data_IF_736646795104
#
_entry.id   IF_736646795104
#
_cell.length_a   1.000
_cell.length_b   1.000
_cell.length_c   1.000
_cell.angle_alpha   90.00
_cell.angle_beta   90.00
_cell.angle_gamma   90.00
#
_symmetry.space_group_name_H-M   'P 1'
#
loop_
_entity.id
_entity.type
_entity.pdbx_description
1 polymer ?
#
# COMPACT_ATOMS: atom_id res chain seq x y z
N UNK A 1 -1.01 30.98 -11.62
CA UNK A 1 0.70 30.09 -10.94
C UNK A 1 0.83 28.36 -11.43
N UNK A 2 1.49 28.16 -11.51
CA UNK A 2 1.76 26.40 -12.22
C UNK A 2 2.42 26.06 -10.92
N UNK A 3 1.83 25.05 -10.07
CA UNK A 3 2.22 24.55 -8.44
C UNK A 3 3.27 23.50 -9.09
N UNK A 4 4.48 23.40 -8.59
CA UNK A 4 6.09 22.51 -8.58
C UNK A 4 5.42 20.93 -8.20
N UNK A 5 4.97 20.28 -8.84
CA UNK A 5 4.97 18.68 -8.37
C UNK A 5 6.33 18.47 -7.72
N UNK A 6 6.74 17.65 -6.65
CA UNK A 6 7.81 17.07 -6.35
C UNK A 6 7.90 15.52 -6.51
N UNK A 7 8.47 14.82 -7.24
CA UNK A 7 8.74 13.50 -7.38
C UNK A 7 10.02 12.92 -6.93
N UNK A 8 9.99 11.99 -6.32
CA UNK A 8 11.33 10.92 -5.80
C UNK A 8 11.11 9.57 -5.92
N UNK A 9 12.16 9.43 -6.88
CA UNK A 9 12.58 8.24 -7.59
C UNK A 9 13.47 7.58 -7.10
N UNK A 10 13.73 6.21 -6.40
CA UNK A 10 14.61 5.66 -6.54
C UNK A 10 14.81 4.15 -7.03
N UNK A 11 16.15 3.83 -7.53
CA UNK A 11 16.27 2.86 -8.19
C UNK A 11 17.63 1.97 -7.94
N UNK A 12 17.84 0.61 -7.60
CA UNK A 12 18.81 -0.10 -7.54
C UNK A 12 18.97 -1.45 -8.55
N UNK A 13 19.14 -1.99 -9.43
CA UNK A 13 19.70 -2.96 -10.34
C UNK A 13 21.18 -3.19 -10.48
N UNK A 14 22.30 -3.60 -9.94
CA UNK A 14 23.54 -3.81 -10.12
C UNK A 14 23.44 -5.18 -11.35
N UNK A 15 24.42 -5.45 -12.71
CA UNK A 15 24.46 -6.13 -13.39
C UNK A 15 25.55 -5.32 -14.61
N UNK A 16 26.90 -5.18 -14.93
CA UNK A 16 27.54 -6.55 -15.12
C UNK A 16 28.31 -6.29 -15.56
N UNK A 17 29.53 -7.65 -15.51
CA UNK A 17 30.93 -7.46 -16.05
C UNK A 17 31.45 -6.83 -17.05
N UNK A 18 32.69 -6.13 -17.24
CA UNK A 18 33.35 -6.72 -18.69
C UNK A 18 34.01 -5.80 -19.30
N UNK A 19 34.74 -5.02 -19.28
CA UNK A 19 35.51 -4.99 -20.14
C UNK A 19 35.61 -4.32 -21.85
N UNK A 20 36.10 -3.40 -22.15
CA UNK A 20 36.64 -2.74 -23.36
C UNK A 20 35.95 -2.12 -24.41
N UNK A 21 36.90 -1.16 -24.81
CA UNK A 21 36.46 -0.61 -26.38
C UNK A 21 35.81 0.51 -26.73
N UNK A 22 36.03 1.65 -27.04
CA UNK A 22 36.45 2.46 -27.95
C UNK A 22 35.25 3.47 -28.74
N UNK A 23 35.27 4.67 -28.95
CA UNK A 23 35.01 5.77 -29.78
C UNK A 23 33.99 6.18 -30.15
N UNK A 24 33.49 7.13 -30.16
CA UNK A 24 32.96 8.58 -31.13
C UNK A 24 31.87 8.99 -31.32
N UNK A 25 31.57 10.53 -31.09
CA UNK A 25 31.05 11.25 -31.90
C UNK A 25 29.54 10.99 -31.87
N UNK A 26 28.84 12.55 -31.12
CA UNK A 26 27.92 13.35 -31.30
C UNK A 26 27.11 13.42 -33.32
N UNK A 27 26.23 13.67 -32.75
CA UNK A 27 25.17 14.81 -33.12
C UNK A 27 23.83 14.74 -33.12
N UNK A 28 23.33 16.07 -32.70
CA UNK A 28 21.91 16.36 -32.36
C UNK A 28 20.73 16.46 -33.73
N UNK A 29 19.73 15.99 -33.42
CA UNK A 29 18.54 17.19 -34.04
C UNK A 29 17.40 16.13 -34.63
N UNK A 30 15.96 17.16 -34.00
CA UNK A 30 14.86 17.52 -34.80
C UNK A 30 13.72 15.85 -35.81
N UNK A 31 12.83 16.48 -34.12
CA UNK A 31 11.43 16.27 -34.72
C UNK A 31 11.83 16.30 -36.73
N UNK A 32 10.24 15.09 -36.61
CA UNK A 32 9.15 15.00 -37.78
C UNK A 32 7.82 14.45 -37.23
N UNK A 33 6.53 15.23 -37.62
CA UNK A 33 5.18 14.32 -37.03
C UNK A 33 4.59 13.87 -38.36
N UNK A 34 3.65 13.21 -38.55
CA UNK A 34 2.90 12.51 -39.53
C UNK A 34 3.27 11.26 -39.96
N UNK A 35 2.63 10.20 -40.96
CA UNK A 35 1.23 10.35 -41.12
C UNK A 35 0.81 8.63 -40.88
N UNK A 36 -0.44 8.49 -40.50
CA UNK A 36 -1.29 7.41 -40.53
C UNK A 36 -1.45 6.53 -42.10
N UNK A 37 -1.19 5.18 -42.17
CA UNK A 37 -1.92 3.90 -43.00
C UNK A 37 -1.82 2.97 -42.20
N UNK A 38 -3.33 2.19 -42.42
CA UNK A 38 -3.53 0.74 -41.97
C UNK A 38 -3.04 -0.17 -42.46
N UNK A 39 -2.31 -0.85 -42.06
CA UNK A 39 -2.76 -2.75 -42.56
C UNK A 39 -2.86 -3.84 -41.42
N UNK A 40 -4.25 -4.52 -41.73
CA UNK A 40 -4.55 -5.31 -40.26
C UNK A 40 -3.69 -6.55 -40.31
N UNK A 41 -3.60 -6.67 -39.27
CA UNK A 41 -3.09 -8.23 -38.01
C UNK A 41 -3.99 -7.76 -37.13
N UNK A 42 -4.10 -9.19 -36.89
CA UNK A 42 -5.05 -9.35 -35.26
C UNK A 42 -3.59 -9.22 -34.08
N UNK A 43 -3.60 -8.29 -33.64
CA UNK A 43 -2.97 -8.25 -32.09
C UNK A 43 -3.32 -8.95 -30.99
N UNK A 44 -2.96 -10.02 -30.71
CA UNK A 44 -3.38 -10.83 -29.40
C UNK A 44 -3.15 -9.91 -28.44
N UNK A 45 -3.63 -9.19 -27.46
CA UNK A 45 -3.52 -8.18 -26.35
C UNK A 45 -2.58 -8.72 -25.37
N UNK A 46 -1.34 -7.71 -25.92
CA UNK A 46 -0.20 -7.71 -25.08
C UNK A 46 -0.22 -6.72 -24.17
N UNK A 47 -0.42 -6.98 -22.66
CA UNK A 47 -0.09 -6.22 -21.68
C UNK A 47 0.91 -5.67 -22.07
N UNK A 48 0.88 -4.01 -22.05
CA UNK A 48 1.79 -3.28 -22.11
C UNK A 48 3.04 -3.38 -21.22
N UNK A 49 3.91 -3.64 -21.75
CA UNK A 49 5.35 -4.15 -21.23
C UNK A 49 5.64 -2.48 -20.35
N UNK A 50 5.49 -2.60 -18.78
CA UNK A 50 6.01 -1.35 -18.09
C UNK A 50 7.19 -1.90 -17.37
N UNK A 51 8.23 -1.88 -17.62
CA UNK A 51 9.35 -1.79 -16.45
C UNK A 51 8.72 -1.66 -15.15
N UNK A 52 8.95 -2.03 -13.71
CA UNK A 52 8.54 -1.90 -12.65
C UNK A 52 8.85 -0.62 -12.33
N UNK A 53 7.58 0.30 -12.37
CA UNK A 53 7.70 1.85 -12.08
C UNK A 53 8.26 1.70 -10.66
N UNK A 54 9.13 2.64 -9.94
CA UNK A 54 9.33 2.47 -8.46
C UNK A 54 8.10 2.90 -7.62
N UNK A 55 7.92 2.66 -6.85
CA UNK A 55 6.32 3.09 -5.73
C UNK A 55 6.88 4.35 -5.40
N UNK A 56 6.03 5.46 -5.41
CA UNK A 56 6.07 6.79 -5.21
C UNK A 56 4.46 6.91 -3.95
N UNK A 57 4.80 7.93 -2.90
CA UNK A 57 3.62 8.23 -2.24
C UNK A 57 3.42 9.81 -2.90
N UNK A 58 2.17 10.17 -2.90
CA UNK A 58 1.91 11.58 -3.21
C UNK A 58 0.86 12.02 -1.99
N UNK A 59 1.08 12.81 -1.61
CA UNK A 59 0.02 13.17 -0.82
C UNK A 59 -1.04 15.27 -1.44
N UNK A 60 -2.23 14.41 -1.34
CA UNK A 60 -3.27 15.77 -2.38
C UNK A 60 -2.76 17.09 -1.98
N UNK A 61 -2.79 17.25 -0.33
CA UNK A 61 -2.69 18.63 0.41
C UNK A 61 -2.05 18.55 1.34
N UNK A 62 -0.70 18.97 1.17
CA UNK A 62 0.37 18.66 2.85
C UNK A 62 0.51 19.15 3.88
N UNK A 63 -0.25 20.41 3.69
CA UNK A 63 -0.67 21.48 5.02
C UNK A 63 -1.82 20.68 5.65
N UNK A 64 -3.36 20.50 5.17
CA UNK A 64 -4.49 19.44 5.47
C UNK A 64 -3.78 18.70 6.17
N UNK A 65 -3.12 17.73 5.32
CA UNK A 65 -2.51 16.28 6.02
C UNK A 65 -1.39 16.58 7.29
N UNK A 66 -1.07 17.37 7.32
CA UNK A 66 -0.42 17.98 8.52
C UNK A 66 -0.58 17.89 9.53
N UNK A 67 -2.37 19.16 9.69
CA UNK A 67 -3.12 19.15 10.29
C UNK A 67 -3.83 18.23 10.95
N UNK A 68 -4.17 16.99 10.15
CA UNK A 68 -4.63 15.92 10.21
C UNK A 68 -3.66 15.02 11.17
N UNK A 69 -2.95 14.92 10.84
CA UNK A 69 -1.75 14.19 11.25
C UNK A 69 -1.15 14.46 12.65
N UNK A 70 -1.21 16.10 12.35
CA UNK A 70 -0.53 16.26 14.40
C UNK A 70 -2.01 15.93 15.09
N UNK A 71 -3.52 16.13 14.86
CA UNK A 71 -4.15 15.72 15.55
C UNK A 71 -4.21 14.36 15.78
N UNK A 72 -4.19 13.73 15.25
CA UNK A 72 -3.75 11.60 15.10
C UNK A 72 -2.44 11.73 16.18
N UNK A 73 -1.72 12.37 15.69
CA UNK A 73 -0.37 12.35 16.92
C UNK A 73 -1.00 12.44 18.53
N UNK A 74 -1.97 13.79 18.52
CA UNK A 74 -1.95 14.12 19.82
C UNK A 74 -3.03 13.49 20.41
N UNK A 75 -3.80 12.86 19.99
CA UNK A 75 -4.60 12.28 20.15
C UNK A 75 -4.31 10.34 20.36
N UNK A 76 -3.51 10.28 19.46
CA UNK A 76 -2.50 8.73 20.28
C UNK A 76 -3.41 7.84 19.26
N UNK A 77 -2.85 6.43 19.68
CA UNK A 77 -3.08 5.27 19.13
C UNK A 77 -4.44 4.22 19.86
N UNK A 78 -5.06 5.20 20.96
CA UNK A 78 -6.16 4.73 21.76
C UNK A 78 -7.69 5.57 21.45
N UNK A 79 -7.05 6.46 20.34
CA UNK A 79 -8.14 6.65 19.62
C UNK A 79 -8.80 6.13 18.24
N UNK A 80 -7.77 5.33 17.75
CA UNK A 80 -7.82 5.01 16.51
C UNK A 80 -8.88 3.96 16.24
N UNK A 81 -9.28 4.27 14.94
CA UNK A 81 -9.69 2.49 14.67
C UNK A 81 -8.99 2.52 13.28
N UNK A 82 -8.63 1.30 12.96
CA UNK A 82 -8.34 1.11 11.41
C UNK A 82 -9.42 0.38 10.50
N UNK A 83 -9.64 0.96 9.02
CA UNK A 83 -10.26 0.37 8.34
C UNK A 83 -9.99 0.24 6.96
N UNK A 84 -9.66 -1.01 6.80
CA UNK A 84 -9.28 -1.29 5.57
C UNK A 84 -9.87 -2.24 4.60
N UNK A 85 -9.63 -2.29 3.10
CA UNK A 85 -10.06 -3.39 3.21
C UNK A 85 -8.94 -4.23 2.80
N UNK A 86 -9.65 -5.58 1.88
CA UNK A 86 -8.29 -6.71 1.88
C UNK A 86 -7.33 -6.89 0.27
N UNK A 87 -8.43 -6.92 -0.37
CA UNK A 87 -7.60 -7.80 -1.98
C UNK A 87 -7.13 -6.25 -2.54
N UNK A 88 -5.73 -6.68 -3.11
CA UNK A 88 -4.89 -5.75 -3.60
C UNK A 88 -4.73 -4.31 -2.77
N UNK A 89 -5.03 -4.43 -1.46
CA UNK A 89 -4.89 -3.55 -0.50
C UNK A 89 -3.97 -3.62 0.49
N UNK A 90 -4.25 -5.00 1.26
CA UNK A 90 -3.55 -5.47 2.41
C UNK A 90 -2.81 -6.82 1.59
N UNK A 91 -3.31 -7.25 0.26
CA UNK A 91 -2.70 -8.25 -0.21
C UNK A 91 -1.77 -7.41 -1.43
N UNK A 92 -1.00 -7.36 -2.19
CA UNK A 92 -0.38 -7.03 -3.37
C UNK A 92 -1.40 -7.22 -4.94
N UNK A 93 -0.88 -6.04 -5.99
CA UNK A 93 -2.29 -6.25 -6.93
C UNK A 93 -0.83 -7.42 -7.96
N UNK A 94 0.33 -7.13 -7.72
CA UNK A 94 1.11 -8.05 -8.36
C UNK A 94 1.50 -9.23 -7.69
N UNK A 95 1.97 -10.25 -8.02
CA UNK A 95 2.93 -11.48 -7.98
C UNK A 95 4.10 -10.70 -7.97
N UNK A 96 5.14 -11.25 -6.66
CA UNK A 96 6.63 -10.57 -6.51
C UNK A 96 7.53 -11.24 -7.23
N UNK A 97 6.98 -12.02 -8.18
CA UNK A 97 7.77 -13.17 -8.92
C UNK A 97 8.19 -12.88 -10.63
N UNK A 98 6.94 -12.03 -11.14
CA UNK A 98 6.67 -11.92 -12.32
C UNK A 98 5.25 -10.90 -12.46
N UNK A 99 5.28 -10.15 -13.43
CA UNK A 99 4.46 -9.56 -13.75
C UNK A 99 2.67 -9.57 -14.06
N UNK A 100 2.96 -10.82 -13.37
CA UNK A 100 1.24 -11.29 -13.71
C UNK A 100 0.43 -10.77 -12.14
N UNK A 101 -1.01 -10.64 -12.31
CA UNK A 101 -1.67 -10.08 -11.46
C UNK A 101 -1.91 -11.00 -10.50
N UNK A 102 -1.52 -10.44 -8.72
CA UNK A 102 -1.82 -11.39 -7.85
C UNK A 102 -3.75 -11.65 -7.49
N UNK A 103 -3.73 -12.84 -7.03
CA UNK A 103 -5.14 -13.63 -7.05
C UNK A 103 -5.74 -12.35 -5.89
N UNK A 104 -7.12 -12.24 -5.89
CA UNK A 104 -8.46 -12.08 -5.69
C UNK A 104 -8.61 -12.97 -4.39
N UNK A 105 -9.12 -13.08 -3.79
CA UNK A 105 -10.45 -14.03 -2.93
C UNK A 105 -11.35 -14.77 -3.57
N UNK A 106 -11.87 -13.69 -4.65
CA UNK A 106 -12.34 -14.75 -5.70
C UNK A 106 -11.94 -15.54 -6.22
N UNK A 107 -10.79 -14.81 -7.08
CA UNK A 107 -9.78 -15.61 -8.04
C UNK A 107 -9.33 -16.86 -7.12
N UNK A 108 -8.65 -16.74 -6.29
CA UNK A 108 -8.53 -17.97 -5.76
C UNK A 108 -9.80 -18.99 -5.62
N UNK A 109 -10.94 -18.91 -5.50
CA UNK A 109 -12.05 -20.08 -5.12
C UNK A 109 -11.79 -20.33 -6.70
N UNK A 110 -12.36 -19.24 -7.65
CA UNK A 110 -12.67 -19.72 -8.80
C UNK A 110 -11.49 -20.35 -9.89
N UNK A 111 -10.10 -20.15 -9.60
CA UNK A 111 -9.34 -20.79 -10.39
C UNK A 111 -8.36 -21.99 -9.31
N UNK A 112 -9.32 -22.25 -8.27
CA UNK A 112 -9.00 -23.63 -7.40
C UNK A 112 -9.83 -24.68 -8.48
N UNK A 113 -8.75 -26.19 -7.65
CA UNK A 113 -9.33 -27.17 -8.00
C UNK A 113 -11.12 -27.72 -8.08
N UNK A 114 -11.21 -26.73 -6.83
CA UNK A 114 -12.55 -26.83 -5.80
C UNK A 114 -13.83 -26.71 -7.30
N UNK A 115 -13.06 -25.81 -7.91
CA UNK A 115 -14.21 -25.26 -8.95
C UNK A 115 -14.69 -26.23 -10.00
N UNK A 116 -13.24 -27.04 -10.83
CA UNK A 116 -12.98 -27.36 -11.53
C UNK A 116 -13.21 -27.20 -13.23
N UNK A 117 -12.85 -27.59 -14.09
CA UNK A 117 -12.34 -26.76 -15.55
C UNK A 117 -13.17 -26.47 -16.15
N UNK A 118 -14.81 -26.92 -15.76
CA UNK A 118 -15.93 -26.28 -17.14
C UNK A 118 -15.95 -24.82 -15.85
N UNK A 119 -16.19 -24.78 -14.27
CA UNK A 119 -16.21 -23.34 -14.26
C UNK A 119 -15.24 -22.37 -14.14
N UNK A 120 -14.05 -23.01 -14.11
CA UNK A 120 -12.84 -22.18 -14.44
C UNK A 120 -13.25 -21.02 -16.05
N UNK A 121 -13.81 -22.46 -16.59
CA UNK A 121 -14.26 -21.79 -18.30
C UNK A 121 -15.19 -20.92 -18.42
N UNK A 122 -16.40 -21.10 -17.58
CA UNK A 122 -17.58 -20.19 -17.00
C UNK A 122 -16.79 -18.57 -16.43
N UNK A 123 -15.82 -18.95 -15.42
CA UNK A 123 -15.56 -17.53 -14.44
C UNK A 123 -14.98 -16.43 -16.04
N UNK A 124 -13.71 -17.45 -16.59
CA UNK A 124 -13.47 -16.41 -17.37
C UNK A 124 -14.25 -15.99 -18.60
N UNK A 125 -15.27 -16.26 -19.29
CA UNK A 125 -16.58 -15.69 -19.72
C UNK A 125 -16.89 -14.82 -18.89
N UNK A 126 -17.45 -15.02 -17.86
CA UNK A 126 -17.70 -14.03 -16.95
C UNK A 126 -16.62 -12.64 -16.80
N UNK A 127 -15.65 -13.07 -16.47
CA UNK A 127 -14.72 -11.89 -16.46
C UNK A 127 -14.22 -10.93 -17.61
N UNK A 128 -14.11 -11.55 -18.61
CA UNK A 128 -13.54 -11.26 -20.17
C UNK A 128 -15.01 -10.34 -20.34
N UNK A 129 -16.01 -10.42 -19.95
CA UNK A 129 -17.24 -9.70 -20.37
C UNK A 129 -17.10 -8.26 -19.80
N UNK A 130 -17.28 -8.14 -18.13
CA UNK A 130 -17.23 -7.12 -17.01
C UNK A 130 -16.39 -6.51 -16.97
N UNK A 131 -14.83 -7.11 -17.38
CA UNK A 131 -13.78 -6.59 -16.45
C UNK A 131 -13.52 -5.25 -17.61
N UNK A 132 -13.62 -5.42 -18.75
CA UNK A 132 -13.30 -4.17 -19.80
C UNK A 132 -14.27 -2.99 -19.41
N UNK A 133 -15.41 -3.34 -18.89
CA UNK A 133 -16.72 -2.56 -18.11
C UNK A 133 -16.17 -1.52 -16.97
N UNK A 134 -15.72 -2.47 -16.16
CA UNK A 134 -15.08 -1.99 -15.00
C UNK A 134 -13.82 -1.01 -14.98
N UNK A 135 -12.82 -1.21 -16.11
CA UNK A 135 -11.83 -0.27 -16.24
C UNK A 135 -12.31 0.82 -17.39
N UNK A 136 -13.58 0.84 -17.70
CA UNK A 136 -13.79 1.78 -18.89
C UNK A 136 -13.36 3.17 -18.25
N UNK A 137 -12.64 3.74 -18.66
CA UNK A 137 -12.39 5.84 -18.58
C UNK A 137 -13.73 6.59 -18.65
N UNK A 138 -14.51 5.83 -19.84
CA UNK A 138 -15.54 6.55 -20.73
C UNK A 138 -17.28 6.29 -19.78
N UNK A 139 -16.89 5.61 -19.24
CA UNK A 139 -18.12 5.22 -18.51
C UNK A 139 -18.27 5.76 -16.76
N UNK A 140 -19.53 6.29 -16.68
CA UNK A 140 -19.43 6.82 -15.12
C UNK A 140 -19.69 5.52 -14.05
N UNK A 141 -19.42 5.94 -12.58
CA UNK A 141 -20.19 4.79 -12.17
C UNK A 141 -21.30 4.60 -11.93
N UNK A 142 -22.25 5.28 -12.34
CA UNK A 142 -24.02 5.23 -12.09
C UNK A 142 -24.08 3.89 -13.04
N UNK A 143 -23.06 4.44 -14.59
CA UNK A 143 -23.76 3.42 -15.74
C UNK A 143 -22.77 2.02 -15.44
N UNK A 144 -21.65 2.48 -14.88
CA UNK A 144 -21.07 0.81 -14.58
C UNK A 144 -21.63 0.06 -13.64
N UNK A 145 -22.79 0.27 -12.73
CA UNK A 145 -23.36 -0.16 -11.55
C UNK A 145 -24.44 -1.23 -11.24
N UNK A 146 -25.08 -1.49 -12.24
CA UNK A 146 -25.85 -2.21 -12.80
C UNK A 146 -25.29 -3.64 -13.96
N UNK A 147 -23.59 -3.20 -14.28
CA UNK A 147 -22.91 -4.35 -14.25
C UNK A 147 -22.47 -4.99 -13.24
N UNK A 148 -21.75 -4.65 -12.49
CA UNK A 148 -21.12 -4.62 -11.18
C UNK A 148 -22.01 -5.63 -10.46
N UNK A 149 -23.15 -5.42 -10.28
CA UNK A 149 -24.19 -6.21 -9.71
C UNK A 149 -24.02 -7.17 -10.64
N UNK A 150 -24.15 -7.62 -11.97
CA UNK A 150 -24.70 -8.45 -12.77
C UNK A 150 -23.45 -9.58 -12.74
N UNK A 151 -22.02 -9.02 -12.32
CA UNK A 151 -21.11 -9.47 -12.19
C UNK A 151 -21.35 -10.51 -10.99
N UNK A 152 -21.57 -9.96 -10.08
CA UNK A 152 -20.82 -10.73 -8.66
C UNK A 152 -21.70 -11.36 -8.41
N UNK A 153 -23.50 -11.34 -8.99
CA UNK A 153 -24.35 -11.69 -9.18
C UNK A 153 -24.19 -13.10 -9.87
N UNK A 154 -23.71 -13.30 -10.76
CA UNK A 154 -23.45 -14.31 -11.86
C UNK A 154 -22.34 -15.31 -11.25
N UNK A 155 -21.69 -14.18 -10.38
CA UNK A 155 -19.87 -15.09 -10.15
C UNK A 155 -20.30 -15.70 -9.16
N UNK A 156 -21.21 -15.02 -7.85
CA UNK A 156 -21.69 -15.96 -6.91
C UNK A 156 -22.66 -17.05 -6.88
N UNK A 157 -23.77 -16.80 -8.12
CA UNK A 157 -24.35 -18.23 -8.18
C UNK A 157 -23.90 -19.32 -9.18
N UNK A 158 -22.70 -18.83 -9.63
CA UNK A 158 -21.70 -19.87 -10.29
C UNK A 158 -20.99 -20.66 -9.12
N UNK A 159 -20.35 -20.31 -7.94
CA UNK A 159 -20.03 -20.57 -6.86
C UNK A 159 -21.25 -21.67 -5.86
N UNK A 160 -21.96 -20.87 -5.52
CA UNK A 160 -23.55 -21.88 -4.72
C UNK A 160 -23.86 -22.90 -5.88
N UNK A 161 -23.91 -22.84 -7.01
CA UNK A 161 -24.06 -23.45 -7.52
C UNK A 161 -23.23 -25.18 -7.78
N UNK A 162 -22.26 -24.99 -7.65
CA UNK A 162 -21.08 -25.55 -7.86
C UNK A 162 -20.98 -26.64 -6.75
N UNK A 163 -21.32 -25.81 -5.17
CA UNK A 163 -21.52 -26.65 -4.11
C UNK A 163 -20.19 -27.10 -3.45
N UNK A 164 -19.04 -25.78 -3.33
CA UNK A 164 -17.61 -26.00 -2.84
C UNK A 164 -17.82 -26.49 -1.08
N UNK A 165 -17.00 -26.95 -1.01
CA UNK A 165 -16.74 -27.69 0.22
C UNK A 165 -15.90 -26.95 1.12
N UNK A 166 -16.24 -26.78 2.73
CA UNK A 166 -15.59 -25.80 3.20
C UNK A 166 -14.21 -25.62 3.37
N UNK A 167 -13.56 -27.57 3.45
CA UNK A 167 -12.51 -28.39 3.44
C UNK A 167 -11.11 -27.62 1.94
N UNK A 168 -12.13 -27.26 0.85
CA UNK A 168 -11.78 -27.29 -0.29
C UNK A 168 -11.33 -25.50 -0.10
N UNK A 169 -12.02 -24.49 0.32
CA UNK A 169 -11.88 -23.57 0.16
C UNK A 169 -10.55 -22.97 0.66
N UNK A 170 -10.47 -23.79 2.20
CA UNK A 170 -9.05 -23.84 2.99
C UNK A 170 -8.04 -24.50 1.69
N UNK A 171 -8.17 -25.56 1.02
CA UNK A 171 -7.41 -26.20 0.35
C UNK A 171 -6.66 -24.68 -1.00
N UNK A 172 -7.58 -24.73 -1.28
CA UNK A 172 -7.38 -23.61 -2.52
C UNK A 172 -6.27 -22.23 -1.93
N UNK A 173 -6.71 -21.93 -0.57
CA UNK A 173 -5.78 -21.00 -0.13
C UNK A 173 -4.34 -21.30 0.41
N UNK A 174 -3.99 -22.84 0.84
CA UNK A 174 -3.21 -23.34 0.68
C UNK A 174 -2.30 -23.60 -0.58
N UNK A 175 -3.22 -23.60 -1.50
CA UNK A 175 -2.08 -24.17 -2.98
C UNK A 175 -1.62 -23.07 -3.68
N UNK A 176 -3.01 -21.62 -3.10
CA UNK A 176 -2.69 -20.26 -4.00
C UNK A 176 -1.15 -19.33 -3.38
N UNK A 177 -0.88 -18.81 -4.22
CA UNK A 177 0.60 -18.08 -3.63
C UNK A 177 0.53 -16.48 -3.05
N UNK A 178 -0.89 -16.73 -2.63
CA UNK A 178 -1.53 -14.94 -1.70
C UNK A 178 -0.60 -14.85 -0.56
N UNK A 179 -0.13 -13.39 -0.89
CA UNK A 179 0.56 -13.20 0.65
C UNK A 179 -0.10 -11.50 0.55
N UNK A 180 0.63 -11.36 1.97
CA UNK A 180 0.16 -9.70 2.24
C UNK A 180 1.63 -9.22 1.86
N UNK A 181 1.17 -7.58 1.63
CA UNK A 181 2.43 -7.05 1.31
C UNK A 181 3.18 -6.73 2.76
N UNK A 182 4.68 -6.58 2.27
CA UNK A 182 5.28 -5.82 3.31
C UNK A 182 4.91 -4.79 4.08
N UNK A 183 5.27 -5.19 5.61
CA UNK A 183 4.70 -4.49 6.73
C UNK A 183 3.14 -4.77 7.53
N UNK A 184 2.75 -5.39 6.80
CA UNK A 184 1.57 -5.89 7.05
C UNK A 184 1.70 -6.54 8.64
N UNK A 185 2.50 -7.93 9.02
CA UNK A 185 2.94 -8.41 10.33
C UNK A 185 3.29 -7.07 11.45
N UNK A 186 4.29 -6.41 11.07
CA UNK A 186 4.72 -5.08 12.11
C UNK A 186 3.89 -4.47 11.97
N UNK A 187 2.48 -4.01 11.44
CA UNK A 187 1.52 -3.33 11.13
C UNK A 187 0.05 -3.81 12.88
N UNK A 188 0.38 -4.98 12.21
CA UNK A 188 -1.07 -5.57 13.00
C UNK A 188 -0.25 -6.34 14.19
N UNK A 189 0.68 -6.45 14.59
CA UNK A 189 1.30 -6.67 15.84
C UNK A 189 1.39 -5.26 16.73
N UNK A 190 1.06 -4.19 16.01
CA UNK A 190 1.26 -3.15 16.52
C UNK A 190 -0.12 -2.96 17.47
N UNK A 191 -1.12 -2.87 15.89
CA UNK A 191 -2.08 -2.72 16.37
C UNK A 191 -2.59 -3.83 17.43
N UNK A 192 -2.36 -4.83 17.57
CA UNK A 192 -2.76 -5.77 18.34
C UNK A 192 -2.18 -5.41 19.95
N UNK A 193 -1.00 -4.95 19.79
CA UNK A 193 -0.59 -4.86 21.10
C UNK A 193 -1.03 -3.25 21.88
N UNK A 194 -1.13 -2.72 20.92
CA UNK A 194 -1.58 -1.16 21.47
C UNK A 194 -3.45 -1.12 21.54
N UNK A 195 -4.05 -2.40 21.27
CA UNK A 195 -5.55 -2.47 20.84
C UNK A 195 -6.42 -1.62 20.51
N UNK A 196 -5.96 -1.37 19.60
CA UNK A 196 -6.64 -0.42 17.90
C UNK A 196 -7.47 -1.96 17.38
N UNK A 197 -8.86 -1.37 17.30
CA UNK A 197 -10.09 -2.03 16.47
C UNK A 197 -9.18 -1.84 14.92
N UNK A 198 -9.48 -3.06 14.44
CA UNK A 198 -9.29 -3.40 12.82
C UNK A 198 -10.02 -3.71 12.56
N UNK A 199 -10.74 -3.17 11.45
CA UNK A 199 -12.15 -3.65 10.55
C UNK A 199 -11.18 -4.14 9.19
N UNK A 200 -11.30 -5.04 8.58
CA UNK A 200 -10.84 -5.69 7.54
C UNK A 200 -12.30 -5.59 6.61
N UNK A 201 -12.96 -3.97 5.69
CA UNK A 201 -14.38 -3.58 5.28
C UNK A 201 -14.16 -4.78 3.48
N UNK A 202 -13.99 -5.97 3.16
CA UNK A 202 -13.59 -5.77 1.96
C UNK A 202 -14.90 -6.67 1.03
N UNK A 203 -15.30 -6.08 -0.47
CA UNK A 203 -16.16 -6.72 -0.74
C UNK A 203 -15.67 -8.44 -1.87
N UNK A 204 -14.77 -8.61 -1.14
CA UNK A 204 -14.27 -10.14 -1.67
C UNK A 204 -14.77 -11.61 -0.51
N UNK A 205 -14.10 -12.16 -0.27
CA UNK A 205 -15.09 -13.56 0.00
C UNK A 205 -14.83 -13.93 1.16
N UNK A 206 -15.51 -13.71 2.64
CA UNK A 206 -14.74 -13.87 4.17
C UNK A 206 -14.56 -15.26 4.57
N UNK A 207 -14.42 -16.10 4.23
CA UNK A 207 -13.95 -17.50 4.73
C UNK A 207 -12.60 -17.54 3.50
N UNK A 208 -12.72 -16.89 2.44
CA UNK A 208 -10.98 -17.01 1.72
C UNK A 208 -10.59 -16.05 2.97
N UNK A 209 -10.84 -14.90 2.54
CA UNK A 209 -9.85 -13.77 3.67
C UNK A 209 -9.38 -14.77 5.31
N UNK A 210 -10.59 -14.99 5.91
CA UNK A 210 -10.45 -15.88 7.01
C UNK A 210 -8.79 -16.88 6.80
N UNK A 211 -9.22 -18.03 5.81
CA UNK A 211 -8.34 -18.64 5.54
C UNK A 211 -7.03 -18.35 5.25
N UNK A 212 -6.95 -17.48 4.82
CA UNK A 212 -5.57 -16.33 4.41
C UNK A 212 -5.12 -15.80 5.60
N UNK A 213 -5.84 -15.18 5.92
CA UNK A 213 -5.30 -14.90 7.50
C UNK A 213 -5.19 -16.05 8.11
N UNK A 214 -5.54 -17.38 8.88
CA UNK A 214 -5.11 -18.50 9.26
C UNK A 214 -3.92 -19.00 8.82
N UNK A 215 -3.74 -18.92 7.55
CA UNK A 215 -2.00 -19.78 7.02
C UNK A 215 -1.06 -18.53 7.00
N UNK A 216 -1.19 -17.31 7.27
CA UNK A 216 -0.32 -16.42 7.63
C UNK A 216 -0.30 -16.59 9.16
N UNK A 217 -0.80 -16.65 10.12
CA UNK A 217 -0.18 -16.50 11.40
C UNK A 217 -0.11 -17.88 11.92
N UNK A 218 -0.30 -18.63 11.05
CA UNK A 218 0.18 -20.75 11.45
C UNK A 218 1.72 -20.30 11.23
N UNK A 219 2.01 -19.28 10.66
CA UNK A 219 3.79 -19.14 10.63
C UNK A 219 4.11 -18.41 11.99
N UNK A 220 3.40 -17.91 12.89
CA UNK A 220 3.89 -17.09 14.23
C UNK A 220 4.04 -18.06 14.94
N UNK A 221 4.65 -17.40 16.55
CA UNK A 221 4.07 -17.40 17.79
C UNK A 221 2.65 -17.58 18.00
N UNK A 222 1.74 -16.32 17.48
CA UNK A 222 0.66 -16.24 18.20
C UNK A 222 -0.43 -17.81 17.73
N UNK A 223 -0.46 -17.99 15.87
CA UNK A 223 -1.03 -19.07 15.79
C UNK A 223 -2.56 -18.26 15.44
N UNK A 224 -2.55 -17.38 15.98
CA UNK A 224 -4.31 -17.06 15.55
C UNK A 224 -4.11 -15.67 14.90
N UNK A 225 -4.83 -15.03 14.40
CA UNK A 225 -4.90 -13.41 14.22
C UNK A 225 -5.46 -12.91 15.40
N UNK A 226 -5.15 -11.94 15.61
CA UNK A 226 -5.45 -10.65 16.83
C UNK A 226 -7.01 -10.67 17.04
N UNK A 227 -7.34 -10.45 18.27
CA UNK A 227 -8.92 -10.67 18.79
C UNK A 227 -9.36 -8.37 18.36
N UNK A 228 -8.46 -8.03 17.91
CA UNK A 228 -8.51 -6.84 17.46
C UNK A 228 -9.19 -6.19 16.26
N UNK A 229 -8.97 -7.55 15.75
CA UNK A 229 -9.07 -7.94 13.83
C UNK A 229 -10.70 -8.02 13.86
N UNK A 230 -11.71 -7.30 13.23
CA UNK A 230 -13.00 -8.19 13.05
C UNK A 230 -13.04 -7.77 11.13
N UNK A 231 -13.53 -9.00 10.67
CA UNK A 231 -14.12 -9.04 9.05
C UNK A 231 -15.17 -8.42 9.06
N UNK A 232 -15.40 -7.90 7.72
CA UNK A 232 -17.00 -7.89 7.30
C UNK A 232 -16.55 -8.24 5.81
N UNK A 233 -17.66 -8.91 5.25
CA UNK A 233 -17.25 -9.58 4.25
C UNK A 233 -18.57 -10.28 3.65
N UNK A 234 -18.45 -11.14 2.31
CA UNK A 234 -19.71 -11.68 1.44
C UNK A 234 -18.80 -12.99 2.65
N UNK A 235 -20.24 -13.34 3.06
CA UNK A 235 -19.57 -14.57 3.75
C UNK A 235 -20.67 -16.26 3.60
N UNK A 236 -20.03 -17.27 3.22
CA UNK A 236 -20.12 -18.74 2.79
C UNK A 236 -21.22 -19.27 3.65
N UNK A 237 -22.74 -19.87 3.69
CA UNK A 237 -22.87 -20.68 4.07
C UNK A 237 -22.91 -21.92 3.90
N UNK A 238 -22.86 -22.88 4.89
CA UNK A 238 -22.47 -24.16 4.97
C UNK A 238 -23.65 -24.73 4.97
N UNK A 239 -24.02 -26.09 4.57
CA UNK A 239 -24.90 -26.79 5.26
C UNK A 239 -24.18 -28.35 6.34
N UNK A 240 -24.74 -28.76 6.67
CA UNK A 240 -24.65 -30.01 7.66
C UNK A 240 -23.33 -30.71 7.03
N UNK A 241 -23.39 -31.04 5.88
CA UNK A 241 -22.26 -31.74 5.49
C UNK A 241 -21.23 -31.07 4.39
N UNK A 242 -20.94 -29.38 5.11
CA UNK A 242 -20.24 -28.75 4.98
C UNK A 242 -20.03 -27.78 3.50
N UNK A 243 -20.90 -28.12 2.85
CA UNK A 243 -21.74 -28.02 1.32
C UNK A 243 -21.97 -26.89 1.49
N UNK A 244 -20.94 -25.70 0.48
CA UNK A 244 -21.63 -24.62 0.42
C UNK A 244 -23.24 -24.56 -0.41
N UNK A 245 -24.15 -23.46 0.22
CA UNK A 245 -25.39 -23.88 -0.64
C UNK A 245 -26.57 -22.69 -0.88
N UNK A 246 -25.46 -21.15 0.25
CA UNK A 246 -25.70 -19.99 -0.22
C UNK A 246 -24.22 -18.89 0.34
N UNK A 247 -24.76 -17.75 -0.24
CA UNK A 247 -23.44 -16.57 -0.08
C UNK A 247 -24.70 -15.59 0.39
N UNK A 248 -23.80 -15.02 1.78
CA UNK A 248 -24.81 -13.84 1.95
C UNK A 248 -24.02 -12.64 2.04
N UNK A 249 -24.19 -12.17 0.85
CA UNK A 249 -23.79 -11.28 0.40
C UNK A 249 -23.71 -9.33 1.39
N UNK A 250 -22.80 -8.60 1.59
CA UNK A 250 -23.00 -7.67 2.32
C UNK A 250 -22.61 -6.41 1.25
N UNK A 251 -23.76 -6.22 -0.23
CA UNK A 251 -23.25 -5.32 -1.27
C UNK A 251 -22.93 -4.11 -1.31
N UNK A 252 -22.93 -3.49 -0.03
CA UNK A 252 -22.34 -2.24 0.07
C UNK A 252 -21.12 -1.77 1.07
N UNK A 253 -20.24 -1.66 0.71
CA UNK A 253 -19.00 -0.72 1.70
C UNK A 253 -19.71 0.43 2.06
N UNK A 254 -20.35 0.45 3.03
CA UNK A 254 -20.87 1.61 4.02
C UNK A 254 -20.84 1.11 5.09
N UNK A 255 -20.61 2.30 6.01
CA UNK A 255 -20.88 1.94 7.48
C UNK A 255 -21.70 1.60 8.11
N UNK A 256 -23.25 2.12 7.45
CA UNK A 256 -24.36 1.38 7.99
C UNK A 256 -24.32 -0.12 7.79
N UNK A 257 -23.70 -1.32 7.53
CA UNK A 257 -23.15 -2.30 7.73
C UNK A 257 -22.42 -2.32 9.00
N UNK A 258 -21.79 -1.19 9.67
CA UNK A 258 -21.48 -1.30 11.02
C UNK A 258 -21.74 -0.93 12.05
N UNK A 259 -22.46 0.25 11.86
CA UNK A 259 -23.62 0.80 13.12
C UNK A 259 -23.86 -0.42 14.04
N UNK A 260 -24.51 -1.47 13.67
CA UNK A 260 -25.38 -2.26 14.97
C UNK A 260 -24.59 -3.54 15.39
N UNK A 261 -23.35 -3.37 14.81
CA UNK A 261 -22.36 -4.63 15.31
C UNK A 261 -21.65 -4.21 16.65
N UNK A 262 -21.33 -5.20 16.91
CA UNK A 262 -20.83 -5.23 18.63
C UNK A 262 -19.20 -4.58 18.37
N UNK A 263 -18.78 -4.91 17.32
CA UNK A 263 -17.28 -4.22 17.16
C UNK A 263 -17.46 -2.25 17.15
N UNK A 264 -18.15 -1.82 16.32
CA UNK A 264 -18.30 -0.34 16.36
C UNK A 264 -19.42 -0.23 17.51
N UNK A 265 -19.88 -0.56 18.54
CA UNK A 265 -20.56 -0.38 19.56
C UNK A 265 -19.28 -0.07 20.30
N UNK A 266 -17.97 -1.54 20.43
CA UNK A 266 -17.27 -0.94 21.52
C UNK A 266 -16.42 -0.11 20.88
N UNK A 267 -16.10 0.53 19.91
CA UNK A 267 -15.43 1.79 19.21
C UNK A 267 -15.96 2.95 19.93
N UNK A 268 -17.00 2.77 20.11
CA UNK A 268 -18.03 4.14 20.32
C UNK A 268 -17.74 3.81 21.93
N UNK A 269 -17.76 2.94 22.98
CA UNK A 269 -17.71 2.68 23.88
C UNK A 269 -16.34 3.43 24.53
N UNK A 270 -15.28 3.35 23.79
CA UNK A 270 -14.25 3.49 23.97
C UNK A 270 -13.99 5.00 23.05
N UNK A 271 -14.43 5.87 22.73
CA UNK A 271 -14.44 7.07 22.67
C UNK A 271 -13.43 6.68 21.03
N UNK A 272 -13.61 5.93 20.81
CA UNK A 272 -12.32 5.52 19.37
C UNK A 272 -12.98 6.75 18.47
N UNK A 273 -12.29 7.74 17.66
CA UNK A 273 -12.74 8.59 16.88
C UNK A 273 -11.99 8.97 15.86
N UNK A 274 -10.38 8.74 15.51
CA UNK A 274 -9.84 8.72 14.85
C UNK A 274 -9.44 7.96 13.89
N UNK A 275 -9.99 7.89 12.44
CA UNK A 275 -9.87 6.75 11.47
C UNK A 275 -8.96 6.63 10.79
N UNK A 276 -8.01 5.66 10.45
CA UNK A 276 -7.12 5.32 9.19
C UNK A 276 -8.33 4.25 8.42
N UNK A 277 -7.75 4.78 7.16
CA UNK A 277 -8.77 4.28 6.08
C UNK A 277 -7.78 4.12 4.98
N UNK A 278 -7.41 2.43 4.59
CA UNK A 278 -6.53 2.26 3.87
C UNK A 278 -7.13 1.43 2.57
N UNK A 279 -7.50 1.85 1.36
CA UNK A 279 -8.08 0.73 0.56
C UNK A 279 -7.59 1.59 -1.20
N UNK A 280 -7.75 0.61 -2.20
CA UNK A 280 -7.16 0.13 -3.52
C UNK A 280 -8.44 1.00 -4.43
N UNK A 281 -9.56 1.16 -3.94
CA UNK A 281 -10.62 1.46 -4.95
C UNK A 281 -11.01 2.68 -4.84
N UNK A 282 -11.70 3.77 -5.44
CA UNK A 282 -12.13 4.73 -5.45
C UNK A 282 -13.33 4.78 -4.45
N UNK A 283 -13.97 3.52 -4.60
CA UNK A 283 -15.34 3.00 -3.54
C UNK A 283 -14.82 2.90 -2.20
N UNK A 284 -13.52 2.86 -1.45
CA UNK A 284 -12.63 2.31 -0.43
C UNK A 284 -12.93 3.66 0.12
N UNK A 285 -12.98 4.80 -0.39
CA UNK A 285 -12.91 6.30 0.32
C UNK A 285 -14.21 6.12 1.11
N UNK A 286 -15.04 5.46 0.45
CA UNK A 286 -16.22 5.54 1.40
C UNK A 286 -16.58 4.58 2.36
N UNK A 287 -15.94 3.79 2.97
CA UNK A 287 -15.76 2.92 4.16
C UNK A 287 -16.55 3.53 5.12
N UNK A 288 -16.23 4.66 5.31
CA UNK A 288 -16.41 5.14 6.81
C UNK A 288 -18.19 5.95 6.44
N UNK A 289 -18.35 5.96 5.36
CA UNK A 289 -19.61 6.94 5.29
C UNK A 289 -20.52 6.27 5.91
N UNK A 290 -21.48 7.09 6.67
CA UNK A 290 -22.67 6.52 8.09
C UNK A 290 -21.81 6.63 9.30
N UNK A 291 -20.70 6.85 9.52
CA UNK A 291 -20.15 6.61 11.08
C UNK A 291 -19.98 8.59 10.93
N UNK A 292 -20.35 8.82 12.48
CA UNK A 292 -20.13 10.02 12.85
C UNK A 292 -18.55 10.16 13.11
N UNK A 293 -18.01 11.22 12.24
CA UNK A 293 -16.38 11.40 12.22
C UNK A 293 -16.88 12.93 11.08
N UNK A 294 -15.52 13.80 12.24
CA UNK A 294 -15.35 14.75 11.49
C UNK A 294 -14.44 14.98 10.42
N UNK A 295 -13.96 15.44 9.84
CA UNK A 295 -13.06 15.50 8.22
C UNK A 295 -11.65 15.46 8.73
N UNK A 296 -11.24 15.99 9.85
CA UNK A 296 -10.00 15.93 10.37
C UNK A 296 -10.05 14.80 10.94
N UNK A 297 -11.28 14.22 11.64
CA UNK A 297 -10.62 12.85 12.16
C UNK A 297 -10.32 11.77 11.31
N UNK A 298 -10.21 11.46 10.05
CA UNK A 298 -9.91 10.62 8.86
C UNK A 298 -8.95 10.95 8.29
N UNK A 299 -7.85 10.06 8.34
CA UNK A 299 -7.07 9.75 7.30
C UNK A 299 -7.18 9.14 6.39
N UNK A 300 -7.18 8.98 4.78
CA UNK A 300 -7.45 8.06 3.73
C UNK A 300 -5.70 7.92 3.23
N UNK A 301 -6.00 6.52 3.09
CA UNK A 301 -4.58 6.43 2.08
C UNK A 301 -5.01 5.21 1.10
N UNK A 302 -4.77 5.15 -0.27
CA UNK A 302 -5.54 4.68 -1.18
C UNK A 302 -4.04 4.47 -1.75
N UNK A 303 -4.16 2.86 -2.59
CA UNK A 303 -3.18 1.95 -2.87
C UNK A 303 -3.54 2.49 -4.54
N UNK A 304 -2.84 2.75 -5.34
CA UNK A 304 -2.89 3.20 -6.65
C UNK A 304 -2.16 2.29 -7.28
N UNK A 305 -2.65 1.15 -7.29
CA UNK A 305 -1.81 -0.01 -8.36
C UNK A 305 -1.90 -0.26 -9.97
N UNK A 306 -2.33 0.55 -10.49
CA UNK A 306 -2.75 0.29 -12.02
C UNK A 306 -3.19 1.75 -12.95
N UNK A 307 -2.36 2.04 -13.58
CA UNK A 307 -3.47 3.65 -14.79
C UNK A 307 -2.95 4.81 -14.02
N UNK A 308 -1.45 4.87 -13.18
CA UNK A 308 -1.16 6.15 -12.55
C UNK A 308 -0.97 7.51 -13.58
N UNK A 309 -0.95 7.39 -14.39
CA UNK A 309 -1.26 9.23 -15.52
C UNK A 309 -2.55 8.96 -15.44
N UNK A 310 -3.82 8.00 -15.90
CA UNK A 310 -5.08 7.92 -16.09
C UNK A 310 -6.00 8.43 -14.65
N UNK A 311 -5.74 7.94 -13.37
CA UNK A 311 -6.13 7.58 -12.29
C UNK A 311 -5.72 8.41 -11.19
N UNK A 312 -4.73 8.74 -11.28
CA UNK A 312 -3.63 9.95 -10.28
C UNK A 312 -4.78 10.69 -9.50
N UNK A 313 -5.11 11.92 -10.59
CA UNK A 313 -5.75 13.14 -10.05
C UNK A 313 -7.23 12.88 -9.98
N UNK A 314 -7.80 11.13 -9.85
CA UNK A 314 -8.93 11.03 -9.18
C UNK A 314 -9.24 10.18 -8.30
N UNK A 315 -7.93 10.11 -7.52
CA UNK A 315 -7.29 9.49 -6.71
C UNK A 315 -7.27 10.17 -5.35
N UNK A 316 -6.57 11.12 -5.90
CA UNK A 316 -6.14 12.44 -4.80
C UNK A 316 -7.03 13.46 -4.73
N UNK A 317 -8.17 13.03 -5.28
CA UNK A 317 -9.77 14.01 -4.84
C UNK A 317 -10.49 12.97 -4.00
N UNK A 318 -10.21 11.85 -3.63
CA UNK A 318 -10.79 10.54 -2.75
C UNK A 318 -10.00 10.37 -1.24
N UNK A 319 -8.59 10.16 -1.84
CA UNK A 319 -7.42 10.21 -0.82
C UNK A 319 -6.87 11.49 -0.15
N UNK A 320 -6.02 11.11 1.04
CA UNK A 320 -5.07 12.18 1.54
C UNK A 320 -3.94 11.53 1.03
N UNK A 321 -3.64 10.50 0.82
CA UNK A 321 -2.45 10.14 0.30
C UNK A 321 -2.48 9.52 -0.57
N UNK A 322 -1.55 9.04 -1.45
CA UNK A 322 -1.99 7.71 -2.68
C UNK A 322 -0.59 6.95 -2.72
N UNK A 323 -0.41 5.82 -2.55
CA UNK A 323 0.90 5.10 -2.79
C UNK A 323 0.49 4.39 -3.80
N UNK A 324 1.99 4.36 -5.28
CA UNK A 324 1.62 3.91 -6.54
C UNK A 324 2.22 2.76 -6.28
N UNK A 325 2.16 2.07 -7.47
CA UNK A 325 3.03 0.96 -8.22
C UNK A 325 3.06 -0.26 -7.22
N UNK A 326 2.03 -0.74 -6.91
CA UNK A 326 1.81 -1.71 -5.96
C UNK A 326 3.03 -1.52 -4.51
N UNK A 327 2.97 -0.27 -3.88
CA UNK A 327 3.65 -0.06 -2.74
C UNK A 327 3.70 -1.09 -1.81
N UNK A 328 4.46 -1.38 -1.04
CA UNK A 328 4.02 -1.97 0.94
C UNK A 328 3.57 -1.80 1.82
N UNK A 329 3.31 -1.89 2.82
CA UNK A 329 2.62 -0.95 4.10
C UNK A 329 3.10 -0.25 4.69
N UNK A 330 5.23 -0.53 4.67
CA UNK A 330 6.01 -0.01 5.05
C UNK A 330 5.83 1.86 5.04
N UNK A 331 5.02 2.45 4.12
CA UNK A 331 4.98 3.99 4.81
C UNK A 331 3.48 4.32 5.47
N UNK A 332 2.32 3.15 5.88
CA UNK A 332 1.84 3.56 6.88
C UNK A 332 2.13 2.48 8.08
N UNK A 333 3.34 1.71 8.07
CA UNK A 333 3.76 1.40 9.73
C UNK A 333 4.53 2.52 10.09
N UNK A 334 5.03 3.28 9.03
CA UNK A 334 6.21 4.41 9.90
C UNK A 334 5.14 5.44 10.27
N UNK A 335 4.11 5.67 9.67
CA UNK A 335 2.77 7.09 9.94
C UNK A 335 2.36 6.53 11.36
N UNK A 336 2.06 4.81 11.59
CA UNK A 336 2.05 4.52 13.01
C UNK A 336 2.65 4.83 13.70
N UNK A 337 3.86 4.24 14.03
CA UNK A 337 4.79 4.45 14.79
C UNK A 337 5.10 5.90 14.90
N UNK A 338 5.04 6.86 14.41
CA UNK A 338 4.71 8.37 14.41
C UNK A 338 3.82 8.81 15.48
N UNK A 339 2.53 7.94 15.19
CA UNK A 339 1.71 8.51 16.56
C UNK A 339 1.67 7.54 17.82
N UNK A 340 2.81 6.13 17.84
CA UNK A 340 2.84 5.64 18.86
C UNK A 340 4.00 6.68 19.46
N UNK A 341 5.21 7.41 19.19
CA UNK A 341 5.98 7.90 19.60
C UNK A 341 5.89 8.98 19.88
N UNK A 342 4.26 9.38 19.55
CA UNK A 342 4.32 11.30 20.07
C UNK A 342 4.12 11.41 21.49
N UNK A 343 4.30 10.24 22.13
CA UNK A 343 4.43 10.28 23.97
C UNK A 343 6.03 11.27 23.73
N UNK A 344 6.50 11.25 23.15
CA UNK A 344 8.14 11.62 23.38
C UNK A 344 8.31 12.95 22.73
N UNK A 345 7.00 13.28 22.20
CA UNK A 345 7.10 15.07 22.18
C UNK A 345 7.28 16.33 22.98
N UNK A 346 6.49 15.41 23.93
CA UNK A 346 6.78 16.63 25.20
C UNK A 346 7.54 16.10 26.19
N UNK A 347 8.41 14.71 25.92
CA UNK A 347 9.44 14.37 26.82
C UNK A 347 10.94 14.05 26.32
N UNK A 348 10.42 13.78 25.03
CA UNK A 348 11.60 13.92 24.26
C UNK A 348 12.09 15.44 24.18
N UNK A 349 11.67 16.36 23.72
CA UNK A 349 12.23 17.61 23.49
C UNK A 349 12.53 17.93 24.82
N UNK A 350 11.79 17.82 25.91
CA UNK A 350 12.31 18.10 27.45
C UNK A 350 13.30 16.66 27.88
N UNK A 351 13.71 16.07 27.55
CA UNK A 351 14.58 15.03 27.16
C UNK A 351 15.97 15.48 26.58
N UNK A 352 15.60 15.63 25.48
CA UNK A 352 16.44 16.25 24.41
C UNK A 352 17.01 17.72 24.73
N UNK A 353 15.84 18.68 25.43
CA UNK A 353 16.62 19.48 26.31
C UNK A 353 17.36 19.43 27.38
N UNK A 354 16.98 18.56 28.09
CA UNK A 354 17.74 18.70 28.92
C UNK A 354 19.32 17.47 29.58
N UNK A 355 19.49 16.79 28.42
CA UNK A 355 21.18 16.24 28.29
C UNK A 355 21.19 17.33 26.92
N UNK A 356 22.55 17.95 26.74
CA UNK A 356 22.83 18.12 25.44
C UNK A 356 23.08 16.78 24.60
N UNK A 357 22.25 16.41 23.91
CA UNK A 357 22.92 15.45 22.33
C UNK A 357 24.27 15.85 22.18
N UNK A 358 25.07 15.38 22.09
CA UNK A 358 26.40 15.39 21.44
C UNK A 358 26.61 15.24 20.12
N UNK A 359 25.61 14.53 19.54
CA UNK A 359 25.69 13.96 18.04
C UNK A 359 24.77 14.41 16.82
N UNK A 360 24.79 15.04 15.97
CA UNK A 360 23.99 15.44 14.65
C UNK A 360 24.42 14.36 13.38
N UNK A 361 23.16 13.37 12.98
CA UNK A 361 23.40 13.32 11.58
C UNK A 361 22.92 14.35 10.53
N UNK A 362 23.46 15.07 9.84
CA UNK A 362 22.93 16.21 8.59
C UNK A 362 23.12 15.27 7.39
N UNK A 363 21.62 15.18 6.77
CA UNK A 363 21.27 14.52 5.28
C UNK A 363 21.72 15.84 4.07
N UNK A 364 21.66 15.60 3.24
CA UNK A 364 21.71 16.95 1.84
C UNK A 364 21.98 16.22 0.79
N UNK A 365 21.18 17.35 -0.21
CA UNK A 365 21.47 16.68 -1.47
C UNK A 365 22.31 17.58 -2.18
N UNK A 366 22.41 18.46 -1.50
CA UNK A 366 23.61 20.07 -2.36
C UNK A 366 24.82 19.98 -1.44
N UNK A 367 25.79 20.23 -2.08
CA UNK A 367 27.42 21.21 -1.13
C UNK A 367 26.59 22.05 -0.17
N UNK A 368 25.60 22.76 -0.49
CA UNK A 368 25.09 23.87 0.36
C UNK A 368 25.07 23.10 1.20
N UNK A 369 24.28 21.68 1.93
CA UNK A 369 23.67 21.20 2.59
C UNK A 369 24.99 21.06 3.79
N UNK A 370 25.79 20.65 3.28
CA UNK A 370 26.96 20.55 4.26
C UNK A 370 27.83 21.28 5.12
N UNK A 371 26.95 22.80 4.91
CA UNK A 371 26.83 24.24 6.00
C UNK A 371 25.91 23.86 6.68
N UNK A 372 24.34 23.25 6.73
CA UNK A 372 23.65 23.28 7.41
C UNK A 372 23.19 23.53 9.36
N UNK A 373 24.73 22.88 9.67
CA UNK A 373 25.27 22.68 11.16
C UNK A 373 25.97 24.07 11.45
N UNK A 374 26.16 25.12 10.32
CA UNK A 374 27.21 26.22 10.59
C UNK A 374 26.70 27.53 11.32
N UNK A 375 27.26 27.32 12.35
CA UNK A 375 26.16 28.53 13.30
C UNK A 375 25.74 28.06 14.50
N UNK A 376 25.45 27.15 14.89
CA UNK A 376 25.28 25.79 15.82
C UNK A 376 26.32 26.14 17.04
N UNK A 377 25.86 25.22 18.15
CA UNK A 377 27.17 25.01 18.98
C UNK A 377 27.41 23.93 18.90
N UNK A 378 27.41 22.99 18.06
CA UNK A 378 28.20 21.60 18.06
C UNK A 378 29.44 21.79 17.38
N UNK A 379 30.39 20.48 17.73
CA UNK A 379 31.73 20.57 17.30
C UNK A 379 31.60 19.78 15.86
N UNK A 380 32.54 19.90 15.39
CA UNK A 380 32.92 18.87 13.91
C UNK A 380 33.05 17.19 14.63
N UNK A 381 33.23 16.98 14.94
CA UNK A 381 33.60 15.41 15.63
C UNK A 381 32.13 14.95 16.18
N UNK A 382 31.25 15.71 16.64
CA UNK A 382 29.36 15.52 16.97
C UNK A 382 28.73 15.53 15.81
N UNK A 383 29.25 15.67 14.28
CA UNK A 383 28.58 15.91 13.16
C UNK A 383 28.93 15.12 11.88
N UNK A 384 28.07 14.02 11.40
CA UNK A 384 28.05 13.00 10.65
C UNK A 384 27.31 13.48 9.23
N UNK A 385 28.13 13.72 8.29
CA UNK A 385 27.25 14.28 6.96
C UNK A 385 27.05 13.39 5.94
N UNK A 386 25.67 12.86 5.58
CA UNK A 386 25.36 12.44 4.66
C UNK A 386 24.96 12.74 3.28
N UNK A 387 25.88 12.54 1.74
CA UNK A 387 25.57 13.76 1.04
C UNK A 387 24.77 13.20 -0.15
N UNK A 388 23.84 13.20 -0.69
CA UNK A 388 23.09 12.56 -1.63
C UNK A 388 23.84 12.89 -2.60
N UNK A 389 24.50 12.23 -3.89
CA UNK A 389 24.64 12.76 -5.45
C UNK A 389 24.27 11.69 -6.09
N UNK A 390 23.35 12.18 -7.00
CA UNK A 390 22.61 11.59 -7.58
C UNK A 390 23.04 11.81 -9.36
N UNK A 391 23.56 12.77 -9.24
CA UNK A 391 23.56 13.98 -10.65
C UNK A 391 25.26 13.91 -10.80
N UNK A 392 25.77 14.04 -12.01
CA UNK A 392 27.01 14.19 -12.54
C UNK A 392 27.94 13.25 -11.35
N UNK A 393 28.13 12.47 -10.92
CA UNK A 393 28.75 11.53 -9.92
C UNK A 393 30.34 11.82 -10.50
N UNK A 394 30.63 11.20 -11.62
CA UNK A 394 31.89 11.43 -12.46
C UNK A 394 32.71 12.80 -12.00
N UNK A 395 32.02 13.78 -11.87
CA UNK A 395 32.86 15.31 -11.53
C UNK A 395 32.44 15.83 -10.24
N UNK A 396 31.20 15.48 -9.75
CA UNK A 396 31.18 16.12 -8.69
C UNK A 396 31.62 15.34 -7.06
N UNK A 397 32.10 13.86 -7.44
CA UNK A 397 32.14 13.29 -6.54
C UNK A 397 33.61 13.14 -5.05
N UNK A 398 34.36 14.00 -6.34
CA UNK A 398 35.01 14.58 -5.33
C UNK A 398 34.71 15.74 -4.47
N UNK A 399 34.84 16.64 -4.75
CA UNK A 399 34.00 18.13 -4.57
C UNK A 399 32.55 17.29 -3.10
N UNK A 400 32.09 16.20 -3.40
CA UNK A 400 31.16 15.57 -2.08
C UNK A 400 31.95 14.81 -1.18
N UNK A 401 33.22 14.16 -1.60
CA UNK A 401 34.22 13.40 -0.85
C UNK A 401 34.89 14.21 0.47
N UNK A 402 34.40 15.80 -0.28
CA UNK A 402 35.44 16.83 0.85
C UNK A 402 34.25 17.25 1.32
N UNK A 403 33.03 17.25 1.47
CA UNK A 403 32.22 18.11 2.51
C UNK A 403 31.18 17.19 3.36
N UNK A 404 31.05 15.67 2.41
CA UNK A 404 30.54 15.04 3.12
C UNK A 404 31.13 13.24 4.22
N UNK A 405 31.39 13.11 5.06
CA UNK A 405 31.88 11.84 5.77
C UNK A 405 31.63 10.49 4.52
N UNK A 406 29.91 10.79 4.42
CA UNK A 406 29.62 9.48 3.67
C UNK A 406 29.02 10.07 2.48
N UNK A 407 29.18 9.84 1.22
CA UNK A 407 28.79 10.22 -0.04
C UNK A 407 27.64 9.22 -0.77
N UNK A 408 26.91 8.88 -1.25
CA UNK A 408 25.50 7.69 -1.73
C UNK A 408 25.26 8.33 -2.55
N UNK A 409 25.97 7.49 -3.89
CA UNK A 409 25.41 7.55 -5.43
C UNK A 409 24.21 6.65 -5.91
N UNK A 410 24.11 6.64 -6.74
CA UNK A 410 23.03 6.38 -7.94
C UNK A 410 21.79 5.99 -7.06
N UNK A 411 21.13 6.81 -6.43
CA UNK A 411 20.26 7.01 -5.86
C UNK A 411 19.99 5.98 -4.26
N UNK A 412 20.99 5.13 -4.10
CA UNK A 412 21.54 4.64 -2.60
C UNK A 412 20.28 4.58 -2.06
N UNK A 413 19.43 3.31 -1.62
CA UNK A 413 18.47 3.39 -0.66
C UNK A 413 18.97 3.76 0.35
N UNK A 414 18.15 4.37 1.67
CA UNK A 414 18.15 5.25 3.29
C UNK A 414 19.17 3.70 3.50
N UNK A 415 18.90 2.43 3.29
CA UNK A 415 19.86 1.99 3.86
C UNK A 415 21.00 1.75 4.50
N UNK A 416 22.66 2.29 3.68
CA UNK A 416 23.44 2.69 4.45
C UNK A 416 23.16 3.74 6.12
N UNK A 417 22.05 4.35 6.27
CA UNK A 417 21.51 5.30 6.87
C UNK A 417 20.65 4.16 8.06
N UNK A 418 20.57 3.71 7.77
CA UNK A 418 19.17 2.37 8.68
C UNK A 418 20.85 1.61 9.60
N UNK A 419 21.48 1.08 8.41
CA UNK A 419 22.19 0.12 8.70
C UNK A 419 23.63 1.11 9.46
N UNK A 420 23.93 2.38 9.72
CA UNK A 420 24.31 3.34 10.74
C UNK A 420 23.35 3.75 11.80
N UNK A 421 22.09 3.29 12.11
CA UNK A 421 21.40 3.44 12.79
C UNK A 421 21.44 2.53 14.01
N UNK A 422 21.28 1.42 13.12
CA UNK A 422 21.56 -0.21 13.47
C UNK A 422 22.82 -0.25 14.43
N UNK A 423 23.88 0.49 13.44
CA UNK A 423 25.12 0.17 14.55
C UNK A 423 25.48 1.13 15.77
N UNK A 424 25.11 2.32 15.79
CA UNK A 424 24.63 3.00 16.69
C UNK A 424 23.91 2.26 17.94
N UNK A 425 23.01 1.77 17.65
CA UNK A 425 21.98 0.85 18.78
C UNK A 425 23.05 0.03 19.23
N UNK A 426 23.36 -0.72 18.50
CA UNK A 426 24.45 -1.71 18.97
C UNK A 426 26.18 -1.53 19.69
N UNK A 427 26.51 0.10 19.62
CA UNK A 427 26.90 0.52 20.17
C UNK A 427 26.87 1.08 21.95
N UNK A 428 25.05 1.12 21.63
CA UNK A 428 24.84 1.36 23.55
C UNK A 428 24.52 0.78 24.00
N UNK A 429 24.89 -0.59 24.03
CA UNK A 429 24.66 -1.87 24.52
C UNK A 429 26.45 -2.18 25.08
#
# INVERSE_FOLDING_TARGET
>A
MPHTRRIFAWGSQLFMCGSAGLTLTLTASALSYLDIHKAGRSESIRSHHQSPRKPMMFVRDADDFARKWKKFSTDRLDTLVVIADFDYTLTPAYKKTSDDQALSTHRILMESEAMGPQAETIARKIFEKYYPIEQSATLTRKEKLPFMIQWWTETHELIVKHGVLKKAVCKAVEESDITFREGFMEIFELLARENVPVLIFSAGLYDVIHAVLNKEYAKTIAKMPPKNVHVISNMMRFDETTRLWALMERLNKNASALVETDFWKQCQLEKRHNILLLGDSLGDSNMANGLDFKEDEIVRIGFLNDGIEQKLDMYLQRFDVVLTNDSSLLPVELLLHQIQLALVETDFWKQCQLEKRHNILLLGDSLGDSNMANGSDFKEDEIVRIGFLNDGIEQKLDMYLQRFDVVLTNDSSLLPVELLLQLLHQIQL
#
